data_IF_451085505148
#
_entry.id   IF_451085505148
#
_cell.length_a   1.000
_cell.length_b   1.000
_cell.length_c   1.000
_cell.angle_alpha   90.00
_cell.angle_beta   90.00
_cell.angle_gamma   90.00
#
_symmetry.space_group_name_H-M   'P 1'
#
loop_
_entity.id
_entity.type
_entity.pdbx_description
1 polymer ?
#
# COMPACT_ATOMS: atom_id res chain seq x y z
N UNK A 1 -15.48 7.30 18.90
CA UNK A 1 -16.39 8.40 19.25
C UNK A 1 -17.66 7.92 18.23
N UNK A 2 -18.84 8.15 18.74
CA UNK A 2 -20.47 7.85 18.43
C UNK A 2 -20.09 7.06 20.13
N UNK A 3 -21.00 5.37 19.88
CA UNK A 3 -20.73 3.98 21.02
C UNK A 3 -19.56 3.61 21.22
N UNK A 4 -18.74 3.88 20.38
CA UNK A 4 -17.03 3.05 21.09
C UNK A 4 -15.90 4.19 21.81
N UNK A 5 -15.36 3.05 22.50
CA UNK A 5 -14.30 3.66 23.03
C UNK A 5 -13.19 4.09 22.31
N UNK A 6 -12.36 5.37 22.20
CA UNK A 6 -11.16 5.84 21.55
C UNK A 6 -10.15 5.88 22.31
N UNK A 7 -9.02 5.26 22.32
CA UNK A 7 -7.95 5.57 23.07
C UNK A 7 -7.03 6.10 22.23
N UNK A 8 -6.29 7.34 22.47
CA UNK A 8 -5.03 8.06 21.64
C UNK A 8 -3.87 8.03 22.57
N UNK A 9 -3.07 6.96 22.00
CA UNK A 9 -1.40 7.10 22.87
C UNK A 9 -0.79 8.42 22.02
N UNK A 10 0.34 9.02 22.50
CA UNK A 10 0.90 10.11 22.13
C UNK A 10 2.73 9.84 22.68
N UNK A 11 2.50 9.46 23.74
CA UNK A 11 3.55 8.81 24.60
C UNK A 11 4.50 7.49 23.67
N UNK A 12 6.13 7.83 23.74
CA UNK A 12 6.61 7.15 22.62
C UNK A 12 6.37 5.71 23.72
N UNK A 13 6.77 5.68 25.40
CA UNK A 13 6.77 4.76 26.14
C UNK A 13 5.22 3.52 26.05
N UNK A 14 4.53 4.51 26.34
CA UNK A 14 2.98 3.61 25.61
C UNK A 14 2.76 2.81 24.50
N UNK A 15 3.53 3.92 23.25
CA UNK A 15 3.66 3.44 21.79
C UNK A 15 4.09 1.95 21.78
N UNK A 16 5.48 1.59 22.63
CA UNK A 16 6.36 0.47 22.77
C UNK A 16 5.58 -0.27 23.54
N UNK A 17 4.92 -0.03 24.88
CA UNK A 17 3.94 -1.11 25.46
C UNK A 17 2.92 -1.65 24.55
N UNK A 18 2.25 -0.58 24.01
CA UNK A 18 1.22 -1.06 23.15
C UNK A 18 1.42 -1.66 22.21
N UNK A 19 2.54 -1.64 21.13
CA UNK A 19 2.46 -2.38 19.55
C UNK A 19 3.40 -3.09 19.95
N UNK A 20 4.44 -3.12 21.09
CA UNK A 20 5.85 -4.37 20.99
C UNK A 20 5.32 -5.54 22.19
N UNK A 21 5.44 -5.05 23.43
CA UNK A 21 4.90 -5.64 24.84
C UNK A 21 3.51 -6.49 24.82
N UNK A 22 2.86 -5.34 24.33
CA UNK A 22 1.77 -6.47 24.45
C UNK A 22 0.52 -5.90 22.69
N UNK A 23 1.54 -6.44 21.86
CA UNK A 23 1.33 -6.14 20.43
C UNK A 23 -0.05 -7.53 20.32
N UNK A 24 -0.12 -8.41 20.61
CA UNK A 24 -1.12 -9.50 20.71
C UNK A 24 -2.21 -9.08 20.99
N UNK A 25 -2.41 -8.45 22.09
CA UNK A 25 -3.74 -7.86 22.45
C UNK A 25 -4.54 -6.94 21.76
N UNK A 26 -3.18 -5.76 21.13
CA UNK A 26 -4.08 -4.87 20.67
C UNK A 26 -3.67 -4.85 18.63
N UNK A 27 -3.31 -5.78 18.38
CA UNK A 27 -3.40 -6.14 17.05
C UNK A 27 -4.56 -6.41 16.12
N UNK A 28 -5.53 -6.70 16.72
CA UNK A 28 -6.96 -6.95 16.23
C UNK A 28 -7.51 -5.18 15.30
N UNK A 29 -8.45 -5.04 14.48
CA UNK A 29 -8.56 -3.87 13.73
C UNK A 29 -10.13 -4.02 14.84
N UNK A 30 -10.90 -2.54 15.27
CA UNK A 30 -12.35 -3.03 15.35
C UNK A 30 -13.05 -3.54 14.30
N UNK A 31 -14.30 -3.72 14.73
CA UNK A 31 -15.10 -3.70 13.99
C UNK A 31 -15.72 -3.28 13.08
N UNK A 32 -15.88 -3.07 11.27
CA UNK A 32 -16.20 -2.47 10.76
C UNK A 32 -17.72 -2.09 10.18
N UNK A 33 -18.28 -1.08 9.72
CA UNK A 33 -19.89 -1.12 9.38
C UNK A 33 -20.24 -1.90 8.29
N UNK A 34 -20.79 -2.66 8.37
CA UNK A 34 -21.36 -3.34 7.58
C UNK A 34 -20.85 -3.00 6.03
N UNK A 35 -21.48 -2.37 5.34
CA UNK A 35 -20.98 -1.61 4.12
C UNK A 35 -19.86 -1.81 3.24
N UNK A 36 -18.47 -1.68 4.24
CA UNK A 36 -17.41 -1.69 4.53
C UNK A 36 -16.74 -3.11 4.11
N UNK A 37 -17.54 -3.71 5.19
CA UNK A 37 -17.63 -5.48 5.05
C UNK A 37 -17.29 -6.01 3.68
N UNK A 38 -18.52 -5.64 3.12
CA UNK A 38 -18.40 -6.04 1.73
C UNK A 38 -17.46 -6.12 0.44
N UNK A 39 -16.53 -4.57 0.83
CA UNK A 39 -15.73 -4.00 -0.11
C UNK A 39 -14.40 -5.04 0.40
N UNK A 40 -14.25 -5.47 2.00
CA UNK A 40 -12.92 -6.05 2.72
C UNK A 40 -13.27 -7.75 2.78
N UNK A 41 -13.78 -8.32 1.50
CA UNK A 41 -13.92 -9.72 1.87
C UNK A 41 -14.44 -10.43 3.16
N UNK A 42 -15.05 -9.68 3.60
CA UNK A 42 -15.45 -10.13 5.24
C UNK A 42 -14.57 -10.62 6.23
N UNK A 43 -13.37 -8.92 6.23
CA UNK A 43 -12.21 -9.31 6.63
C UNK A 43 -10.97 -10.20 6.44
N UNK A 44 -10.94 -10.73 5.07
CA UNK A 44 -10.28 -11.47 4.87
C UNK A 44 -9.25 -10.73 3.69
N UNK A 45 -8.45 -9.98 4.33
CA UNK A 45 -7.59 -8.95 4.09
C UNK A 45 -6.43 -8.81 5.36
N UNK A 46 -5.11 -8.67 4.68
CA UNK A 46 -3.93 -8.67 5.72
C UNK A 46 -4.34 -6.91 6.38
N UNK A 47 -4.90 -6.19 6.11
CA UNK A 47 -5.08 -4.87 6.37
C UNK A 47 -6.25 -4.75 7.71
N UNK A 48 -7.50 -5.68 7.30
CA UNK A 48 -8.90 -5.76 8.28
C UNK A 48 -9.13 -6.99 9.50
N UNK A 49 -8.03 -8.15 8.60
CA UNK A 49 -8.38 -9.20 9.53
C UNK A 49 -8.19 -9.25 11.14
N UNK A 50 -8.99 -9.97 11.57
CA UNK A 50 -8.64 -10.03 13.24
C UNK A 50 -7.48 -10.88 12.84
N UNK A 51 -6.39 -10.18 14.70
CA UNK A 51 -5.44 -11.17 14.98
C UNK A 51 -5.74 -12.61 15.07
N UNK A 52 -4.88 -13.62 14.76
CA UNK A 52 -5.21 -14.82 14.92
C UNK A 52 -4.65 -15.51 13.86
N UNK A 53 -4.50 -17.07 13.23
CA UNK A 53 -4.01 -17.94 12.70
C UNK A 53 -4.31 -17.74 11.08
N UNK A 54 -5.33 -16.76 10.53
CA UNK A 54 -6.20 -16.05 9.80
C UNK A 54 -4.57 -15.39 9.11
N UNK A 55 -5.02 -14.27 9.84
CA UNK A 55 -3.94 -12.99 9.59
C UNK A 55 -2.14 -13.47 9.73
N UNK A 56 -2.23 -14.21 10.65
CA UNK A 56 -0.37 -14.73 10.59
C UNK A 56 -0.52 -15.20 9.17
N UNK A 57 -1.49 -16.15 8.74
CA UNK A 57 -0.98 -17.04 7.69
C UNK A 57 -1.17 -16.09 6.24
N UNK A 58 -1.73 -14.75 5.96
CA UNK A 58 -1.97 -14.12 5.81
C UNK A 58 -0.64 -13.26 5.41
N UNK A 59 -0.17 -12.29 6.20
CA UNK A 59 1.51 -11.90 6.72
C UNK A 59 2.43 -12.90 6.34
N UNK A 60 2.46 -14.24 6.70
CA UNK A 60 3.44 -15.06 6.12
C UNK A 60 3.80 -15.32 4.79
N UNK A 61 2.62 -15.07 4.08
CA UNK A 61 2.29 -15.21 2.56
C UNK A 61 3.20 -14.31 1.49
N UNK A 62 2.39 -13.01 2.79
CA UNK A 62 3.05 -11.72 1.79
C UNK A 62 4.83 -11.87 1.82
N UNK A 63 5.00 -11.82 3.33
CA UNK A 63 6.33 -11.27 3.84
C UNK A 63 7.45 -12.44 2.66
N UNK A 64 6.87 -13.71 2.40
CA UNK A 64 7.89 -15.14 2.12
C UNK A 64 7.59 -14.80 0.49
N UNK A 65 6.35 -14.09 -0.36
CA UNK A 65 6.71 -14.29 -1.46
C UNK A 65 7.08 -13.01 -1.94
N UNK A 66 6.83 -11.69 -1.20
CA UNK A 66 7.38 -10.29 -1.79
C UNK A 66 7.73 -9.51 -1.12
N UNK A 67 7.79 -9.83 0.28
CA UNK A 67 8.82 -8.45 1.09
C UNK A 67 9.96 -9.24 1.76
N UNK A 68 9.88 -10.33 1.48
CA UNK A 68 11.39 -10.71 1.71
C UNK A 68 12.89 -9.78 0.80
N UNK A 69 14.30 -10.13 1.44
CA UNK A 69 15.12 -9.59 0.81
C UNK A 69 15.67 -9.53 -0.11
N UNK A 70 15.18 -11.29 -0.43
CA UNK A 70 15.48 -11.66 -2.06
C UNK A 70 14.81 -11.34 -3.09
N UNK A 71 13.72 -11.39 -2.79
CA UNK A 71 12.46 -10.79 -3.88
C UNK A 71 12.71 -9.23 -3.93
N UNK A 72 12.79 -8.74 -2.89
CA UNK A 72 13.30 -7.42 -3.22
C UNK A 72 14.62 -7.09 -4.46
N UNK A 73 15.25 -7.69 -4.39
CA UNK A 73 16.54 -7.99 -5.56
C UNK A 73 15.91 -8.32 -6.58
N UNK A 74 15.06 -9.22 -6.52
CA UNK A 74 13.96 -9.74 -8.18
C UNK A 74 13.25 -8.38 -8.34
N UNK A 75 12.82 -7.69 -8.04
CA UNK A 75 11.94 -6.22 -8.25
C UNK A 75 12.65 -5.45 -8.84
N UNK A 76 14.08 -5.43 -8.27
CA UNK A 76 15.05 -4.27 -8.92
C UNK A 76 14.84 -4.01 -10.64
N UNK A 77 14.60 -4.46 -11.22
CA UNK A 77 14.28 -4.12 -12.68
C UNK A 77 13.15 -2.89 -12.85
N UNK A 78 11.92 -4.10 -12.30
CA UNK A 78 10.53 -3.16 -12.30
C UNK A 78 10.84 -1.83 -11.35
N UNK A 79 11.71 -1.69 -10.47
CA UNK A 79 11.33 -0.43 -9.93
C UNK A 79 12.44 0.54 -10.58
N UNK A 80 13.73 0.47 -11.16
CA UNK A 80 14.21 1.08 -12.10
C UNK A 80 13.31 1.41 -13.55
N UNK A 81 12.70 0.79 -14.04
CA UNK A 81 11.94 1.09 -15.26
C UNK A 81 10.91 2.04 -14.74
N UNK A 82 10.48 1.80 -13.63
CA UNK A 82 8.98 2.99 -13.34
C UNK A 82 9.87 3.74 -12.75
N UNK A 83 11.05 4.01 -12.12
CA UNK A 83 11.94 5.90 -12.31
C UNK A 83 12.30 6.53 -13.44
N UNK A 84 12.58 5.81 -14.65
CA UNK A 84 12.70 5.94 -15.62
C UNK A 84 11.80 6.77 -16.72
N UNK A 85 10.28 5.57 -16.33
CA UNK A 85 9.29 6.33 -16.69
C UNK A 85 8.44 7.98 -16.28
N UNK A 86 8.53 8.04 -14.77
CA UNK A 86 8.69 8.91 -13.80
C UNK A 86 9.24 10.25 -14.47
N UNK A 87 11.03 9.64 -14.72
CA UNK A 87 12.06 10.73 -14.67
C UNK A 87 11.02 11.64 -16.32
N UNK A 88 10.93 10.45 -17.12
CA UNK A 88 10.73 11.15 -18.71
C UNK A 88 8.72 11.67 -18.81
N UNK A 89 8.11 11.47 -17.77
CA UNK A 89 7.09 12.26 -17.63
C UNK A 89 7.28 13.38 -17.34
N UNK A 90 7.99 13.55 -16.09
CA UNK A 90 8.41 14.58 -15.36
C UNK A 90 9.32 15.30 -16.40
N UNK A 91 10.20 15.36 -17.63
CA UNK A 91 10.90 15.98 -18.15
C UNK A 91 10.02 16.31 -19.29
N UNK A 92 8.80 15.50 -19.87
CA UNK A 92 8.05 15.82 -20.59
C UNK A 92 6.86 16.93 -20.40
N UNK A 93 6.55 17.04 -19.27
CA UNK A 93 6.24 17.95 -18.62
C UNK A 93 6.54 19.24 -17.87
N UNK A 94 7.55 19.15 -17.67
CA UNK A 94 8.27 20.27 -17.81
C UNK A 94 8.50 21.32 -19.28
N UNK A 95 8.81 20.11 -20.59
CA UNK A 95 9.12 20.88 -21.77
C UNK A 95 7.51 21.68 -21.75
N UNK A 96 6.33 21.18 -21.27
CA UNK A 96 5.20 21.66 -22.35
C UNK A 96 4.52 22.49 -20.66
N UNK A 97 5.14 23.02 -20.16
CA UNK A 97 4.45 23.48 -18.95
C UNK A 97 5.07 24.78 -18.31
N UNK A 98 5.88 25.06 -19.72
CA UNK A 98 6.83 26.44 -18.72
C UNK A 98 7.45 26.42 -17.48
N UNK A 99 7.89 24.80 -17.61
CA UNK A 99 8.59 24.65 -15.76
C UNK A 99 7.46 24.01 -15.07
N UNK A 100 6.72 24.17 -14.86
CA UNK A 100 5.48 22.89 -13.63
C UNK A 100 5.41 21.80 -13.96
N UNK A 101 5.21 21.28 -12.92
CA UNK A 101 5.01 20.29 -12.78
C UNK A 101 4.23 19.87 -11.58
N UNK A 102 3.04 18.67 -11.78
CA UNK A 102 2.31 17.95 -10.52
C UNK A 102 2.82 16.80 -10.09
N UNK A 103 3.23 17.03 -9.25
CA UNK A 103 4.02 15.89 -8.31
C UNK A 103 3.15 14.68 -8.18
N UNK A 104 1.94 14.79 -7.51
CA UNK A 104 1.53 13.85 -7.02
C UNK A 104 0.84 12.92 -7.86
N UNK A 105 0.19 13.14 -9.49
CA UNK A 105 -0.01 12.46 -10.21
C UNK A 105 1.39 11.56 -10.68
N UNK A 106 2.23 11.91 -10.95
CA UNK A 106 3.81 11.44 -11.12
C UNK A 106 4.21 10.64 -10.52
N UNK A 107 4.17 11.09 -9.11
CA UNK A 107 4.33 9.68 -7.97
C UNK A 107 3.29 8.87 -7.89
N UNK A 108 1.95 9.15 -7.82
CA UNK A 108 1.14 8.10 -8.04
C UNK A 108 1.35 7.40 -9.34
N UNK A 109 1.30 7.48 -10.93
CA UNK A 109 1.68 6.85 -11.49
C UNK A 109 3.02 5.66 -11.69
N UNK A 110 4.17 6.28 -11.23
CA UNK A 110 5.20 5.60 -10.61
C UNK A 110 4.81 4.30 -9.82
N UNK A 111 4.13 4.82 -8.64
CA UNK A 111 3.77 3.76 -7.69
C UNK A 111 3.02 2.92 -8.08
N UNK A 112 1.79 3.13 -8.96
CA UNK A 112 0.96 1.36 -9.47
C UNK A 112 1.80 1.18 -10.86
N UNK A 113 2.40 1.73 -11.11
CA UNK A 113 3.68 1.01 -12.44
C UNK A 113 4.52 -0.04 -11.31
N UNK A 114 4.75 0.25 -10.72
CA UNK A 114 5.69 -0.64 -9.31
C UNK A 114 5.00 -1.81 -9.07
N UNK A 115 3.43 -1.74 -8.52
CA UNK A 115 2.36 -2.13 -8.07
C UNK A 115 1.85 -2.91 -9.21
N UNK A 116 1.48 -2.99 -10.46
CA UNK A 116 0.77 -3.67 -11.30
C UNK A 116 2.33 -4.53 -11.88
N UNK A 117 3.76 -4.14 -11.64
CA UNK A 117 4.80 -4.72 -12.49
C UNK A 117 5.06 -6.16 -11.27
N UNK A 118 5.42 -5.67 -10.00
CA UNK A 118 5.19 -6.40 -8.66
C UNK A 118 3.84 -7.67 -8.29
N UNK A 119 2.87 -7.51 -8.72
CA UNK A 119 1.95 -8.01 -8.40
C UNK A 119 1.17 -8.56 -9.23
N UNK A 120 1.37 -8.32 -10.16
CA UNK A 120 0.66 -9.18 -11.36
C UNK A 120 1.81 -9.57 -12.71
N UNK A 121 3.17 -8.99 -12.58
CA UNK A 121 3.88 -9.14 -13.63
C UNK A 121 3.91 -8.08 -14.88
N UNK A 122 2.90 -6.80 -14.94
CA UNK A 122 2.16 -6.54 -16.10
C UNK A 122 3.07 -5.25 -16.25
N UNK A 123 3.65 -4.93 -17.71
CA UNK A 123 3.28 -3.82 -17.78
C UNK A 123 2.74 -3.11 -18.38
N UNK A 124 2.03 -1.96 -17.60
CA UNK A 124 0.62 -1.76 -18.76
C UNK A 124 1.52 0.20 -19.66
N UNK A 125 0.88 0.09 -20.44
CA UNK A 125 0.98 1.17 -20.94
C UNK A 125 1.03 2.72 -20.18
N UNK A 126 0.76 3.56 -20.34
CA UNK A 126 0.41 5.36 -19.65
C UNK A 126 -1.18 5.41 -19.40
N UNK A 127 -1.90 5.22 -20.26
CA UNK A 127 -2.95 5.99 -20.04
C UNK A 127 -3.79 4.70 -19.45
N UNK A 128 -3.29 3.38 -19.45
CA UNK A 128 -4.12 2.59 -18.68
C UNK A 128 -3.71 2.41 -17.28
N UNK A 129 -2.20 3.04 -17.15
CA UNK A 129 -1.76 3.27 -15.78
C UNK A 129 -2.59 4.19 -14.79
N UNK A 130 -2.53 5.16 -15.55
CA UNK A 130 -3.63 6.28 -15.45
C UNK A 130 -5.02 5.67 -14.96
N UNK A 131 -5.38 5.31 -15.61
CA UNK A 131 -7.02 4.77 -15.87
C UNK A 131 -7.27 3.58 -14.59
N UNK A 132 -6.44 3.13 -13.94
CA UNK A 132 -6.05 2.15 -12.73
C UNK A 132 -6.18 3.18 -11.28
N UNK A 133 -5.14 4.10 -11.78
CA UNK A 133 -5.56 4.96 -10.56
C UNK A 133 -6.69 5.75 -10.46
N UNK A 134 -7.21 5.98 -11.09
CA UNK A 134 -8.41 6.42 -11.55
C UNK A 134 -10.18 5.98 -10.78
N UNK A 135 -9.62 4.29 -10.97
CA UNK A 135 -10.17 3.62 -10.61
C UNK A 135 -10.42 2.98 -9.42
N UNK A 136 -9.08 3.15 -8.47
CA UNK A 136 -8.77 2.90 -7.25
C UNK A 136 -8.69 3.93 -6.36
N UNK A 137 -8.95 5.26 -7.13
CA UNK A 137 -9.71 6.78 -5.82
C UNK A 137 -11.09 6.09 -5.19
#
# INVERSE_FOLDING_TARGET
MGAHTLIVVTNPKLAHESLIEKGHLFASRPAEITIRAVFICDKFTVNSAVYGPRWCSLLRNMVSGMLNASCLWDFHSARVAALDRLIARIRAEVLASDGGVWVLPNVCFAFFSILLSITFGVNLDENSTIRVDEVMK
#
